data_IF_214772053177
#
_entry.id   IF_214772053177
#
_cell.length_a   1.000
_cell.length_b   1.000
_cell.length_c   1.000
_cell.angle_alpha   90.00
_cell.angle_beta   90.00
_cell.angle_gamma   90.00
#
_symmetry.space_group_name_H-M   'P 1'
#
loop_
_entity.id
_entity.type
_entity.pdbx_description
1 polymer ?
#
# COMPACT_ATOMS: atom_id res chain seq x y z
N UNK A 1 -9.54 -12.52 15.11
CA UNK A 1 -10.68 -11.64 14.00
C UNK A 1 -11.77 -11.73 13.92
N UNK A 2 -12.31 -10.26 13.52
CA UNK A 2 -13.99 -10.41 13.02
C UNK A 2 -13.84 -11.09 11.41
N UNK A 3 -15.10 -11.42 11.43
CA UNK A 3 -15.75 -12.01 9.90
C UNK A 3 -15.98 -11.07 8.95
N UNK A 4 -15.58 -9.90 8.64
CA UNK A 4 -16.38 -8.62 8.33
C UNK A 4 -14.92 -7.61 8.21
N UNK A 5 -15.06 -6.77 7.18
CA UNK A 5 -13.88 -5.48 7.19
C UNK A 5 -14.56 -4.36 7.78
N UNK A 6 -13.75 -3.42 7.78
CA UNK A 6 -13.87 -2.13 8.45
C UNK A 6 -13.91 -1.79 7.10
N UNK A 7 -15.17 -0.24 7.29
CA UNK A 7 -15.33 0.63 6.13
C UNK A 7 -15.63 1.88 6.61
N UNK A 8 -15.58 2.41 7.85
CA UNK A 8 -15.70 3.70 8.06
C UNK A 8 -14.61 3.40 9.55
N UNK A 9 -13.32 3.30 9.42
CA UNK A 9 -12.21 3.79 10.17
C UNK A 9 -11.68 5.44 10.50
N UNK A 10 -11.39 5.62 11.64
CA UNK A 10 -10.92 6.90 12.16
C UNK A 10 -9.41 7.44 11.41
N UNK A 11 -8.64 5.86 11.52
CA UNK A 11 -7.48 6.61 10.88
C UNK A 11 -7.17 4.67 9.61
N UNK A 12 -6.84 5.28 8.42
CA UNK A 12 -6.42 4.33 7.94
C UNK A 12 -5.00 4.71 7.22
N UNK A 13 -3.74 3.52 7.34
CA UNK A 13 -2.74 3.57 6.46
C UNK A 13 -2.24 2.36 5.68
N UNK A 14 -2.06 3.34 4.71
CA UNK A 14 -1.32 2.44 3.67
C UNK A 14 0.20 2.55 3.58
N UNK A 15 1.01 1.03 4.05
CA UNK A 15 2.10 1.39 4.42
C UNK A 15 3.01 0.76 2.93
N UNK A 16 2.35 0.23 2.05
CA UNK A 16 3.48 0.27 0.44
C UNK A 16 2.34 1.29 -0.83
N UNK A 17 3.31 1.88 -1.17
CA UNK A 17 2.74 3.15 -1.67
C UNK A 17 2.22 2.47 -3.09
N UNK A 18 2.83 1.16 -3.39
CA UNK A 18 2.21 0.60 -4.97
C UNK A 18 0.89 0.16 -4.77
N UNK A 19 0.36 0.15 -3.69
CA UNK A 19 -1.77 0.32 -3.32
C UNK A 19 -2.77 1.81 -3.81
N UNK A 20 -1.30 2.44 -3.91
CA UNK A 20 -1.95 4.20 -4.12
C UNK A 20 -1.81 3.85 -5.74
N UNK A 21 -1.24 3.53 -6.37
CA UNK A 21 -0.92 3.34 -8.33
C UNK A 21 -1.30 2.48 -8.60
N UNK A 22 -1.94 1.50 -7.66
CA UNK A 22 -3.08 0.28 -8.25
C UNK A 22 -4.52 0.66 -7.87
N UNK A 23 -4.70 1.88 -7.62
CA UNK A 23 -5.87 2.10 -7.02
C UNK A 23 -6.65 1.60 -5.84
N UNK A 24 -6.06 0.85 -4.74
CA UNK A 24 -6.75 0.34 -4.00
C UNK A 24 -7.72 1.05 -3.49
N UNK A 25 -9.09 1.20 -3.28
CA UNK A 25 -10.11 1.74 -2.40
C UNK A 25 -9.97 2.12 -0.58
N UNK A 26 -8.48 2.09 -0.76
CA UNK A 26 -8.28 2.35 1.03
C UNK A 26 -8.84 3.71 1.84
N UNK A 27 -8.64 4.29 0.54
CA UNK A 27 -9.52 5.92 1.46
C UNK A 27 -10.39 6.37 1.52
N UNK A 28 -11.33 5.36 1.10
CA UNK A 28 -12.59 5.67 0.61
C UNK A 28 -13.35 4.91 2.21
N UNK A 29 -12.15 3.85 3.12
CA UNK A 29 -12.39 3.03 4.10
C UNK A 29 -12.55 4.44 5.28
N UNK A 30 -12.29 5.61 5.24
CA UNK A 30 -12.24 6.36 6.26
C UNK A 30 -13.22 7.25 6.26
N UNK A 31 -13.17 7.57 7.43
CA UNK A 31 -15.10 8.53 7.95
C UNK A 31 -14.27 9.78 7.46
N UNK A 32 -15.67 10.38 7.00
CA UNK A 32 -15.20 12.16 7.02
C UNK A 32 -14.44 12.70 8.38
N UNK A 33 -13.24 13.91 7.80
CA UNK A 33 -12.34 14.04 9.06
C UNK A 33 -11.36 13.11 9.72
N UNK A 34 -11.60 12.09 9.00
CA UNK A 34 -10.55 11.08 9.74
C UNK A 34 -9.23 11.04 8.96
N UNK A 35 -8.08 10.33 9.36
CA UNK A 35 -6.86 10.36 8.98
C UNK A 35 -6.54 9.31 7.63
N UNK A 36 -5.59 9.51 6.54
CA UNK A 36 -5.12 8.43 5.94
C UNK A 36 -3.64 9.09 6.25
N UNK A 37 -2.56 7.97 6.19
CA UNK A 37 -1.25 8.12 6.41
C UNK A 37 -0.98 7.15 5.07
N UNK A 38 -0.03 7.74 4.15
CA UNK A 38 0.84 7.07 3.51
C UNK A 38 2.22 7.01 3.84
N UNK A 39 2.57 5.52 3.70
CA UNK A 39 4.27 5.51 3.80
C UNK A 39 4.87 5.65 2.01
N UNK A 40 5.18 6.24 1.56
CA UNK A 40 5.84 6.89 0.67
C UNK A 40 7.26 7.35 0.79
N UNK A 41 8.11 7.77 -0.30
CA UNK A 41 9.25 8.58 -0.82
C UNK A 41 8.85 9.74 -1.54
N UNK A 42 7.81 10.09 -2.02
CA UNK A 42 6.88 11.01 -2.96
C UNK A 42 7.43 12.39 -2.24
N UNK A 43 7.61 13.34 -2.99
CA UNK A 43 6.82 14.66 -2.52
C UNK A 43 5.79 14.98 -3.01
N UNK A 44 4.95 15.85 -3.11
CA UNK A 44 3.57 16.57 -2.85
C UNK A 44 3.59 16.00 -4.66
N UNK A 45 4.33 16.51 -5.51
CA UNK A 45 4.34 16.68 -7.09
C UNK A 45 3.81 15.31 -7.57
N UNK A 46 4.80 14.05 -6.78
CA UNK A 46 4.52 13.10 -6.96
C UNK A 46 3.46 12.32 -6.70
N UNK A 47 3.01 12.19 -5.10
CA UNK A 47 2.37 11.84 -4.39
C UNK A 47 0.88 12.35 -5.29
N UNK A 48 0.76 13.94 -5.96
CA UNK A 48 -0.55 14.47 -6.87
C UNK A 48 -0.54 13.86 -8.05
N UNK A 49 0.24 13.12 -9.08
CA UNK A 49 0.72 11.99 -9.97
C UNK A 49 -0.21 10.81 -9.36
N UNK A 50 0.39 10.04 -8.48
CA UNK A 50 -0.02 8.65 -7.91
C UNK A 50 -1.54 8.97 -7.35
N UNK A 51 -1.64 9.90 -6.82
CA UNK A 51 -3.08 9.35 -6.44
C UNK A 51 -4.36 9.88 -7.35
N UNK A 52 -4.90 8.90 -7.62
CA UNK A 52 -6.45 8.40 -8.47
C UNK A 52 -7.43 9.25 -8.21
N UNK A 53 -8.34 10.01 -9.14
CA UNK A 53 -8.83 10.95 -8.84
C UNK A 53 -10.35 11.04 -8.48
N UNK A 54 -10.70 10.14 -8.26
CA UNK A 54 -11.79 9.41 -7.02
C UNK A 54 -10.74 9.31 -5.59
N UNK A 55 -9.69 8.70 -5.58
CA UNK A 55 -9.43 9.17 -3.79
C UNK A 55 -9.44 10.74 -3.88
N UNK A 56 -8.62 11.42 -4.75
CA UNK A 56 -8.34 12.67 -4.46
C UNK A 56 -9.72 13.48 -3.92
N UNK A 57 -10.94 13.52 -4.75
CA UNK A 57 -12.28 13.68 -4.59
C UNK A 57 -12.82 12.98 -3.37
N UNK A 58 -12.40 11.96 -2.45
CA UNK A 58 -12.50 11.69 -1.28
C UNK A 58 -11.94 12.36 -0.25
N UNK A 59 -10.75 12.36 -0.34
CA UNK A 59 -9.77 13.00 0.53
C UNK A 59 -10.89 14.73 0.58
N UNK A 60 -11.15 15.13 -0.72
CA UNK A 60 -11.10 16.73 -0.23
C UNK A 60 -12.71 16.95 0.38
N UNK A 61 -13.46 16.14 -0.37
CA UNK A 61 -15.17 16.24 -0.40
C UNK A 61 -15.50 15.77 1.03
N UNK A 62 -14.44 15.18 1.90
CA UNK A 62 -14.94 14.51 3.00
C UNK A 62 -13.95 14.76 4.29
N UNK A 63 -12.61 15.96 3.89
CA UNK A 63 -12.04 16.35 4.60
C UNK A 63 -10.87 16.02 5.15
N UNK A 64 -11.01 14.56 4.58
CA UNK A 64 -9.66 13.68 4.91
C UNK A 64 -8.11 14.32 5.65
N UNK A 65 -7.88 14.35 6.34
CA UNK A 65 -6.48 14.61 7.20
C UNK A 65 -5.52 13.85 6.18
N UNK A 66 -5.03 14.25 5.11
CA UNK A 66 -3.88 13.28 4.25
C UNK A 66 -2.61 13.45 5.40
N UNK A 67 -1.45 12.61 5.68
CA UNK A 67 0.05 12.54 5.89
C UNK A 67 0.27 11.57 5.16
N UNK A 68 1.91 12.08 5.14
CA UNK A 68 3.03 11.41 4.38
C UNK A 68 4.07 10.98 5.52
N UNK A 69 4.63 9.80 5.49
CA UNK A 69 6.30 9.37 6.02
C UNK A 69 6.67 8.17 4.90
N UNK A 70 8.08 8.70 5.22
CA UNK A 70 8.94 8.10 4.15
C UNK A 70 9.97 7.03 5.39
N UNK A 71 8.97 6.18 6.13
CA UNK A 71 9.30 5.09 7.01
C UNK A 71 10.92 4.66 6.46
N UNK A 72 10.97 4.21 5.14
CA UNK A 72 11.90 3.51 4.63
C UNK A 72 13.35 4.02 5.17
N UNK A 73 13.05 5.45 4.52
CA UNK A 73 14.49 5.96 4.20
C UNK A 73 15.21 6.26 6.30
N UNK A 74 13.78 6.77 6.70
CA UNK A 74 13.97 6.38 8.25
C UNK A 74 14.83 5.59 8.94
N UNK A 75 14.16 4.30 8.33
CA UNK A 75 14.65 2.92 8.93
C UNK A 75 16.51 2.83 8.40
N UNK A 76 16.49 2.98 7.45
CA UNK A 76 18.16 3.43 6.98
C UNK A 76 18.99 3.88 7.90
N UNK A 77 18.21 5.04 7.99
CA UNK A 77 19.08 6.51 8.78
C UNK A 77 19.48 5.49 10.03
N UNK A 78 18.54 5.03 10.66
CA UNK A 78 18.50 4.70 12.50
C UNK A 78 19.35 3.58 12.22
N UNK A 79 19.19 2.64 11.34
CA UNK A 79 19.90 1.15 11.33
C UNK A 79 18.73 -0.06 11.35
N UNK A 80 17.67 0.68 11.43
CA UNK A 80 17.24 -0.51 10.87
C UNK A 80 16.97 -1.50 9.80
N UNK A 81 17.64 -0.91 8.61
CA UNK A 81 17.36 -1.40 7.53
C UNK A 81 15.72 -1.41 6.45
N UNK A 82 15.47 -2.30 6.02
CA UNK A 82 14.54 -2.61 5.63
C UNK A 82 13.28 -2.50 6.62
N UNK A 83 13.26 -2.57 8.16
CA UNK A 83 12.18 -2.89 9.05
C UNK A 83 11.46 -1.17 9.69
N UNK A 84 10.16 -1.37 9.25
CA UNK A 84 9.71 0.25 9.63
C UNK A 84 8.44 -0.36 10.31
N UNK A 85 8.11 -1.22 10.75
CA UNK A 85 7.19 -1.52 11.52
C UNK A 85 7.03 -0.61 12.52
N UNK A 86 8.39 -0.29 13.37
CA UNK A 86 8.43 0.47 14.79
C UNK A 86 7.85 1.66 14.30
N UNK A 87 8.78 2.27 13.00
CA UNK A 87 8.18 3.73 12.58
C UNK A 87 6.85 4.21 12.51
N UNK A 88 6.20 3.41 12.28
CA UNK A 88 4.87 3.03 11.56
C UNK A 88 4.32 3.11 12.39
N UNK A 89 4.36 2.16 13.19
CA UNK A 89 3.72 2.00 14.69
C UNK A 89 3.37 3.76 15.84
N UNK A 90 4.82 3.75 15.43
CA UNK A 90 4.97 5.22 16.61
C UNK A 90 4.08 6.34 15.44
N UNK A 91 4.61 6.57 14.49
CA UNK A 91 3.23 7.56 13.25
C UNK A 91 1.72 7.16 13.74
N UNK A 92 1.45 5.98 13.82
CA UNK A 92 0.17 5.62 14.61
C UNK A 92 -0.27 6.10 15.43
N UNK A 93 0.49 6.24 16.73
CA UNK A 93 0.30 6.31 18.26
C UNK A 93 0.02 7.67 17.97
N UNK A 94 0.90 8.72 16.73
CA UNK A 94 1.03 9.67 17.60
C UNK A 94 -0.21 10.86 16.52
N UNK A 95 -1.04 10.15 15.26
CA UNK A 95 -1.69 10.46 14.57
C UNK A 95 -3.32 10.10 15.28
N UNK A 96 -2.88 8.76 15.85
CA UNK A 96 -4.98 8.11 15.72
C UNK A 96 -5.51 8.68 17.43
N UNK A 97 -4.67 9.49 17.93
CA UNK A 97 -5.07 10.16 19.54
C UNK A 97 -5.78 8.97 20.18
N UNK A 98 -5.13 7.74 20.11
CA UNK A 98 -5.65 7.09 21.26
C UNK A 98 -5.26 6.75 22.63
N UNK A 99 -4.17 7.74 22.74
CA UNK A 99 -3.11 7.98 24.02
C UNK A 99 -2.22 8.92 24.18
N UNK A 100 -2.18 9.25 24.89
CA UNK A 100 -1.31 11.10 25.01
C UNK A 100 0.06 10.39 23.79
N UNK A 101 0.30 11.31 23.15
CA UNK A 101 1.96 11.24 22.70
C UNK A 101 2.92 10.48 23.28
N UNK A 102 3.01 11.36 24.43
CA UNK A 102 4.34 11.34 25.11
C UNK A 102 4.45 10.30 26.06
N UNK A 103 3.07 9.13 26.35
CA UNK A 103 2.48 8.24 27.09
C UNK A 103 2.81 7.09 26.04
N UNK A 104 2.20 7.02 25.03
CA UNK A 104 2.50 6.30 23.89
C UNK A 104 4.30 5.91 23.66
N UNK A 105 4.93 7.15 23.71
CA UNK A 105 6.22 6.70 23.24
C UNK A 105 6.73 6.12 24.12
N UNK A 106 6.84 6.49 25.49
CA UNK A 106 7.11 6.12 26.43
C UNK A 106 7.06 4.77 26.43
N UNK A 107 5.66 4.28 26.54
CA UNK A 107 5.03 2.65 26.51
C UNK A 107 5.56 1.97 24.91
N UNK A 108 5.90 2.27 24.04
CA UNK A 108 6.79 1.82 23.05
C UNK A 108 8.28 1.45 23.60
N UNK A 109 9.12 2.54 24.10
CA UNK A 109 9.76 2.45 24.30
C UNK A 109 10.28 0.95 25.61
N UNK A 110 9.47 1.41 26.47
CA UNK A 110 9.62 0.51 27.55
C UNK A 110 9.44 -1.07 27.06
N UNK A 111 8.43 -1.52 26.21
CA UNK A 111 7.98 -2.27 25.29
C UNK A 111 9.69 -3.11 24.46
N UNK A 112 9.85 -1.85 23.83
CA UNK A 112 10.80 -2.19 23.16
C UNK A 112 12.04 -2.62 23.74
N UNK A 113 12.43 -1.89 24.76
CA UNK A 113 13.73 -2.48 25.80
C UNK A 113 13.07 -3.73 26.43
N UNK A 114 11.86 -4.05 26.76
CA UNK A 114 11.89 -5.43 27.54
C UNK A 114 12.02 -6.68 26.59
N UNK A 115 11.21 -6.18 25.07
CA UNK A 115 11.46 -7.25 24.02
C UNK A 115 12.51 -7.15 23.39
N UNK A 116 13.95 -6.89 23.11
CA UNK A 116 14.91 -6.79 22.58
C UNK A 116 16.51 -6.52 23.66
N UNK A 117 16.25 -6.25 24.77
CA UNK A 117 17.16 -6.36 25.55
C UNK A 117 18.38 -7.20 25.57
N UNK A 118 17.86 -8.89 25.39
CA UNK A 118 18.33 -9.65 25.38
C UNK A 118 19.37 -10.13 24.35
N UNK A 119 18.79 -8.81 23.08
CA UNK A 119 19.74 -8.94 21.93
C UNK A 119 21.05 -7.89 22.02
N UNK A 120 21.18 -6.94 23.09
CA UNK A 120 21.95 -6.08 23.42
C UNK A 120 21.08 -4.95 22.99
N UNK A 121 21.70 -3.70 24.07
CA UNK A 121 21.45 -2.33 24.30
C UNK A 121 21.13 -1.83 22.78
N UNK A 122 22.67 -1.74 21.89
CA UNK A 122 22.79 -1.40 20.67
C UNK A 122 21.46 -1.81 20.07
N UNK A 123 20.82 -2.46 20.12
CA UNK A 123 19.21 -3.10 19.38
C UNK A 123 18.10 -2.21 20.06
N UNK A 124 18.20 -1.88 21.28
CA UNK A 124 16.97 -1.22 22.04
C UNK A 124 17.60 0.08 21.34
N UNK A 125 18.36 0.61 21.96
CA UNK A 125 18.55 2.21 21.26
C UNK A 125 17.69 2.10 19.90
N UNK A 126 18.41 1.49 18.84
CA UNK A 126 17.98 1.37 17.96
C UNK A 126 16.15 1.86 17.48
N UNK A 127 15.83 0.52 18.13
CA UNK A 127 14.46 0.36 18.53
C UNK A 127 13.72 2.06 18.85
N UNK A 128 14.55 2.60 20.04
CA UNK A 128 14.27 4.02 20.80
C UNK A 128 13.85 5.06 19.64
N UNK A 129 15.45 5.08 18.72
CA UNK A 129 15.77 6.41 17.91
C UNK A 129 14.80 6.48 16.82
N UNK A 130 14.17 4.57 16.47
CA UNK A 130 12.97 4.74 15.42
C UNK A 130 11.65 4.95 15.99
N UNK A 131 11.34 4.72 17.28
CA UNK A 131 10.30 5.21 17.78
C UNK A 131 10.10 6.71 17.61
N UNK A 132 11.02 7.56 18.27
CA UNK A 132 11.25 9.00 18.14
C UNK A 132 11.20 9.64 16.56
N UNK A 133 11.94 9.19 15.34
CA UNK A 133 11.91 9.36 14.35
C UNK A 133 10.45 9.04 14.00
N UNK A 134 9.46 7.99 14.08
CA UNK A 134 8.26 7.79 13.51
C UNK A 134 7.52 8.98 14.14
N UNK A 135 7.55 9.14 15.34
CA UNK A 135 6.66 10.40 15.99
C UNK A 135 6.89 11.80 15.62
N UNK A 136 8.27 11.87 14.98
CA UNK A 136 8.30 13.06 14.36
C UNK A 136 8.55 13.36 13.12
N UNK A 137 8.28 12.41 12.42
CA UNK A 137 8.56 12.46 10.91
C UNK A 137 7.60 12.64 9.64
N UNK A 138 6.39 13.07 10.39
CA UNK A 138 5.39 12.88 10.29
C UNK A 138 4.92 14.45 9.49
N UNK A 139 4.54 14.06 7.55
CA UNK A 139 4.41 15.27 6.80
C UNK A 139 2.23 15.30 6.71
N UNK A 140 2.37 16.85 7.14
CA UNK A 140 0.77 16.85 6.86
C UNK A 140 0.90 17.26 5.79
N UNK A 141 0.06 16.80 4.59
CA UNK A 141 -0.59 17.39 3.24
C UNK A 141 -1.50 18.25 2.83
N UNK A 142 -1.53 19.79 2.78
CA UNK A 142 -2.57 20.78 2.54
C UNK A 142 -3.20 19.91 1.25
N UNK A 143 -4.38 19.79 1.71
CA UNK A 143 -5.34 19.08 0.58
C UNK A 143 -5.92 20.11 -0.65
N UNK A 144 -5.65 20.48 -1.77
CA UNK A 144 -6.01 21.43 -2.92
C UNK A 144 -7.71 21.30 -3.17
N UNK A 145 -8.21 22.69 -2.88
CA UNK A 145 -9.45 22.47 -3.06
C UNK A 145 -9.70 22.09 -4.60
N UNK A 146 -8.67 21.74 -5.83
CA UNK A 146 -9.19 21.47 -6.83
C UNK A 146 -9.62 19.72 -6.93
N UNK A 147 -8.60 19.77 -5.83
CA UNK A 147 -8.97 18.05 -5.93
C UNK A 147 -10.67 16.84 -5.84
N UNK A 148 -11.28 18.48 -5.07
CA UNK A 148 -12.66 17.88 -5.15
C UNK A 148 -13.33 17.62 -6.25
N UNK A 149 -12.44 18.26 -7.27
CA UNK A 149 -13.33 18.06 -9.09
C UNK A 149 -12.35 17.67 -9.72
N UNK A 150 -11.14 17.00 -9.05
CA UNK A 150 -10.38 16.26 -10.42
C UNK A 150 -10.90 15.50 -10.57
N UNK A 151 -10.34 14.79 -12.23
CA UNK A 151 -11.07 14.29 -13.26
C UNK A 151 -9.50 13.39 -14.04
N UNK A 152 -9.91 12.02 -13.92
CA UNK A 152 -8.69 11.38 -14.46
C UNK A 152 -9.18 11.40 -15.70
N UNK A 153 -8.01 11.45 -16.18
CA UNK A 153 -7.63 11.10 -18.14
C UNK A 153 -7.68 9.73 -18.27
N UNK A 154 -8.85 8.72 -18.90
CA UNK A 154 -9.43 7.84 -18.54
C UNK A 154 -7.64 6.94 -19.49
N UNK A 155 -6.60 6.55 -18.42
CA UNK A 155 -5.70 5.93 -18.52
C UNK A 155 -6.12 4.25 -18.57
N UNK A 156 -6.76 4.31 -20.31
CA UNK A 156 -6.99 2.58 -20.38
C UNK A 156 -5.82 1.79 -20.83
N UNK A 157 -4.95 1.43 -19.88
CA UNK A 157 -3.78 0.38 -20.32
C UNK A 157 -4.60 -0.22 -21.94
N UNK A 158 -3.17 -0.34 -22.36
CA UNK A 158 -3.61 -1.17 -23.57
C UNK A 158 -2.99 -2.58 -23.31
N UNK A 159 -4.37 -3.08 -22.93
CA UNK A 159 -3.80 -4.60 -22.93
C UNK A 159 -3.64 -5.39 -24.08
N UNK A 160 -2.38 -5.91 -24.14
CA UNK A 160 -2.26 -6.52 -25.44
C UNK A 160 -2.39 -8.55 -25.05
N UNK A 161 -2.94 -9.13 -25.92
CA UNK A 161 -2.87 -10.21 -25.75
C UNK A 161 -4.13 -11.03 -26.72
N UNK A 162 -4.72 -12.50 -26.47
CA UNK A 162 -5.95 -12.81 -26.97
C UNK A 162 -7.27 -12.22 -26.32
N UNK A 163 -7.88 -11.79 -27.25
CA UNK A 163 -9.50 -11.16 -26.80
C UNK A 163 -9.68 -11.60 -26.12
N UNK A 164 -10.24 -13.21 -25.51
CA UNK A 164 -11.12 -13.01 -24.82
C UNK A 164 -9.98 -13.29 -23.36
N UNK A 165 -8.82 -13.47 -23.05
CA UNK A 165 -8.60 -13.53 -22.07
C UNK A 165 -8.16 -12.07 -21.42
N UNK A 166 -7.90 -10.93 -22.29
CA UNK A 166 -8.52 -9.37 -22.48
C UNK A 166 -9.54 -8.65 -21.74
N UNK A 167 -10.83 -9.72 -22.14
CA UNK A 167 -11.80 -9.46 -21.56
C UNK A 167 -12.40 -9.62 -20.28
N UNK A 168 -11.67 -10.90 -20.22
CA UNK A 168 -11.42 -11.36 -18.75
C UNK A 168 -10.45 -10.77 -17.49
N UNK A 169 -9.49 -10.49 -18.06
CA UNK A 169 -9.04 -9.44 -17.53
C UNK A 169 -9.41 -7.98 -16.91
N UNK A 170 -10.03 -7.36 -17.91
CA UNK A 170 -10.66 -6.27 -17.47
C UNK A 170 -11.90 -6.24 -16.94
N UNK A 171 -12.95 -7.23 -17.03
CA UNK A 171 -14.37 -7.55 -16.59
C UNK A 171 -14.27 -8.19 -15.01
N UNK A 172 -13.01 -8.88 -14.98
CA UNK A 172 -13.51 -9.70 -13.71
C UNK A 172 -11.88 -8.96 -12.67
N UNK A 173 -10.48 -9.77 -13.37
CA UNK A 173 -9.47 -9.96 -12.49
C UNK A 173 -9.13 -8.05 -11.76
N UNK A 174 -9.31 -6.65 -12.99
CA UNK A 174 -9.00 -5.74 -12.30
C UNK A 174 -9.70 -5.25 -11.76
N UNK A 175 -10.93 -5.65 -11.44
CA UNK A 175 -11.83 -5.22 -10.39
C UNK A 175 -12.00 -5.83 -9.18
N UNK A 176 -11.57 -6.88 -9.31
CA UNK A 176 -11.23 -8.35 -8.01
C UNK A 176 -9.97 -7.53 -7.76
N UNK A 177 -8.91 -7.42 -7.91
CA UNK A 177 -7.44 -6.74 -7.92
C UNK A 177 -7.84 -5.54 -7.37
N UNK A 178 -8.26 -4.88 -7.75
CA UNK A 178 -9.35 -3.61 -6.85
C UNK A 178 -9.72 -3.61 -5.59
N UNK A 179 -10.07 -4.81 -5.20
CA UNK A 179 -10.78 -4.90 -4.03
C UNK A 179 -12.33 -4.48 -4.42
N UNK A 180 -13.00 -4.38 -5.27
CA UNK A 180 -14.13 -4.07 -5.90
C UNK A 180 -14.93 -5.37 -6.59
N UNK A 181 -14.73 -6.34 -6.21
CA UNK A 181 -15.33 -7.82 -6.54
C UNK A 181 -16.66 -7.83 -6.43
N UNK A 182 -17.40 -7.32 -5.11
CA UNK A 182 -18.40 -7.27 -4.75
C UNK A 182 -19.58 -6.48 -5.61
N UNK A 183 -19.20 -5.47 -6.58
CA UNK A 183 -19.50 -4.78 -7.27
C UNK A 183 -19.79 -5.71 -8.90
N UNK A 184 -19.49 -6.58 -9.19
CA UNK A 184 -19.63 -7.52 -10.13
C UNK A 184 -20.74 -7.91 -9.96
N UNK A 185 -22.06 -8.02 -11.56
CA UNK A 185 -23.17 -8.50 -10.84
C UNK A 185 -22.78 -10.16 -11.42
N UNK A 186 -23.37 -11.39 -10.75
CA UNK A 186 -23.35 -12.74 -11.05
C UNK A 186 -23.17 -12.96 -12.55
N UNK A 187 -24.15 -11.87 -13.52
CA UNK A 187 -23.78 -12.65 -14.69
C UNK A 187 -22.35 -12.21 -15.55
N UNK A 188 -21.27 -11.52 -14.87
CA UNK A 188 -20.16 -11.63 -15.14
C UNK A 188 -19.54 -12.85 -15.40
N UNK A 189 -19.59 -13.75 -14.48
CA UNK A 189 -19.14 -15.39 -14.30
C UNK A 189 -19.68 -16.29 -15.11
N UNK A 190 -20.89 -15.80 -15.77
CA UNK A 190 -21.47 -17.18 -16.68
C UNK A 190 -20.39 -17.37 -17.45
N UNK A 191 -19.90 -16.93 -18.62
CA UNK A 191 -18.68 -18.06 -19.23
C UNK A 191 -17.47 -18.64 -18.29
N UNK A 192 -18.15 -18.53 -16.99
CA UNK A 192 -16.92 -19.29 -16.27
C UNK A 192 -18.08 -19.96 -15.43
N UNK A 193 -18.71 -20.21 -15.65
CA UNK A 193 -19.77 -21.13 -14.86
C UNK A 193 -19.25 -22.69 -13.94
N UNK A 194 -18.21 -23.15 -15.35
CA UNK A 194 -17.61 -24.25 -15.04
C UNK A 194 -16.43 -24.30 -14.26
N UNK A 195 -15.49 -23.07 -13.97
CA UNK A 195 -14.93 -22.82 -13.02
C UNK A 195 -13.47 -22.40 -13.85
N UNK A 196 -13.47 -22.43 -15.10
CA UNK A 196 -12.77 -22.29 -16.25
C UNK A 196 -12.06 -20.98 -16.35
N UNK A 197 -10.58 -20.27 -16.39
CA UNK A 197 -10.40 -19.31 -16.60
C UNK A 197 -9.14 -19.09 -17.61
N UNK A 198 -9.24 -18.30 -18.53
CA UNK A 198 -8.50 -18.78 -19.34
C UNK A 198 -7.25 -18.35 -19.14
N UNK A 199 -6.10 -19.04 -19.92
CA UNK A 199 -5.13 -19.82 -19.60
C UNK A 199 -3.46 -18.11 -19.67
N UNK A 200 -2.98 -18.34 -19.16
CA UNK A 200 -1.96 -17.02 -19.31
C UNK A 200 -2.49 -15.83 -19.03
N UNK A 201 -3.51 -15.67 -17.97
CA UNK A 201 -4.14 -14.67 -17.46
C UNK A 201 -3.47 -13.75 -16.03
N UNK A 202 -2.31 -14.93 -15.46
CA UNK A 202 -1.05 -14.31 -14.51
C UNK A 202 -0.32 -13.50 -14.82
N UNK A 203 0.12 -13.41 -16.55
CA UNK A 203 0.61 -12.32 -17.03
C UNK A 203 0.15 -10.85 -16.71
N UNK A 204 -1.71 -10.67 -16.52
CA UNK A 204 -1.54 -9.92 -16.27
C UNK A 204 -2.00 -9.23 -14.89
N UNK A 205 -1.56 -10.34 -13.83
CA UNK A 205 -1.18 -9.79 -12.16
C UNK A 205 -0.27 -9.49 -11.96
N UNK A 206 -0.18 -7.80 -11.86
CA UNK A 206 1.44 -7.21 -11.74
C UNK A 206 1.16 -6.72 -10.57
N UNK A 207 1.50 -7.91 -9.23
CA UNK A 207 1.12 -7.44 -7.88
C UNK A 207 2.43 -5.96 -7.52
N UNK A 208 3.44 -5.75 -8.25
CA UNK A 208 4.53 -5.28 -7.75
C UNK A 208 4.76 -4.95 -6.02
N UNK A 209 5.20 -5.99 -5.57
CA UNK A 209 5.57 -6.06 -4.02
C UNK A 209 7.18 -6.34 -4.26
N UNK A 210 7.80 -6.73 -5.52
CA UNK A 210 8.70 -6.72 -5.43
C UNK A 210 9.83 -5.53 -6.05
N UNK A 211 10.58 -5.20 -5.44
CA UNK A 211 11.44 -3.31 -5.84
C UNK A 211 12.12 -4.12 -7.43
N UNK A 212 12.71 -5.23 -7.23
CA UNK A 212 14.12 -5.60 -8.20
C UNK A 212 13.36 -7.35 -8.37
N UNK A 213 13.35 -7.45 -9.68
CA UNK A 213 12.93 -8.50 -10.36
C UNK A 213 14.10 -9.33 -11.37
N UNK A 214 14.36 -10.51 -11.28
CA UNK A 214 15.14 -11.47 -12.55
C UNK A 214 14.50 -10.81 -14.26
N UNK A 215 15.28 -10.27 -14.71
CA UNK A 215 14.80 -10.18 -16.42
C UNK A 215 15.12 -11.64 -17.28
N UNK A 216 14.57 -11.96 -17.99
CA UNK A 216 14.86 -13.16 -18.71
C UNK A 216 15.02 -12.16 -20.00
N UNK A 217 16.18 -12.82 -20.56
CA UNK A 217 16.28 -12.24 -21.83
C UNK A 217 16.61 -13.34 -23.04
N UNK A 218 15.84 -13.56 -23.79
CA UNK A 218 15.70 -14.07 -24.81
C UNK A 218 17.02 -14.80 -25.41
N UNK A 219 17.59 -13.80 -26.05
CA UNK A 219 19.35 -13.77 -26.79
C UNK A 219 19.94 -14.29 -26.35
N UNK A 220 20.51 -14.36 -24.95
CA UNK A 220 21.11 -14.93 -24.33
C UNK A 220 21.13 -15.95 -23.28
N UNK A 221 19.95 -16.99 -23.28
CA UNK A 221 19.25 -17.58 -22.90
C UNK A 221 19.43 -19.07 -24.08
N UNK A 222 20.28 -20.18 -23.02
CA UNK A 222 21.24 -21.19 -23.63
C UNK A 222 19.56 -22.93 -23.31
N UNK A 223 18.49 -21.92 -22.84
CA UNK A 223 17.26 -22.92 -22.64
C UNK A 223 17.78 -23.87 -21.54
N UNK A 224 18.37 -24.15 -20.83
CA UNK A 224 19.22 -25.18 -19.99
C UNK A 224 17.99 -25.23 -18.75
N UNK A 225 17.17 -24.34 -18.99
CA UNK A 225 16.01 -24.63 -17.46
C UNK A 225 16.76 -24.56 -16.21
N UNK A 226 17.98 -23.92 -15.92
CA UNK A 226 18.28 -24.37 -14.60
C UNK A 226 17.16 -22.99 -13.70
N UNK A 227 16.87 -22.04 -14.57
CA UNK A 227 16.31 -20.90 -13.55
C UNK A 227 14.89 -21.65 -12.85
N UNK A 228 14.23 -22.53 -13.92
CA UNK A 228 13.01 -23.37 -13.25
C UNK A 228 13.02 -23.85 -12.65
N UNK A 229 14.37 -24.69 -12.38
CA UNK A 229 14.52 -25.98 -11.34
C UNK A 229 15.36 -25.02 -9.83
N UNK A 230 15.34 -23.85 -9.67
CA UNK A 230 15.89 -23.05 -8.18
C UNK A 230 14.48 -22.57 -8.23
N UNK A 231 13.96 -22.16 -8.58
CA UNK A 231 13.08 -21.34 -8.44
C UNK A 231 11.78 -21.83 -7.45
N UNK A 232 11.21 -21.06 -6.48
CA UNK A 232 10.47 -22.11 -4.93
C UNK A 232 9.21 -21.65 -5.00
N UNK A 233 8.86 -21.10 -6.58
CA UNK A 233 7.92 -20.72 -7.00
C UNK A 233 6.78 -22.04 -8.50
#
# INVERSE_FOLDING_TARGET
>A
KSPYYINKADFVACHNPSYIVKNFPMVQDVKPGGIFLINCQWDFEELNKHLHADAKRYIAKNNVQLYTINAIDLAVKVGMGKRTNTILQAAFFALANVLPKDEAVKYMKDAAEHSYMKKGMDVVQKNWDAIDAGAGALVKIDVPADWANATEEAHVEHLEGPEKTVAMVRNIMEPVGRMNGDSLPVSAFVDYADGTFQQGAAAYEKRGVSVTVPEWTSETCAQCNQCAYVCPH
#
